data_IF_137943280642
#
_entry.id   IF_137943280642
#
_cell.length_a   1.000
_cell.length_b   1.000
_cell.length_c   1.000
_cell.angle_alpha   90.00
_cell.angle_beta   90.00
_cell.angle_gamma   90.00
#
_symmetry.space_group_name_H-M   'P 1'
#
loop_
_entity.id
_entity.type
_entity.pdbx_description
1 polymer ?
#
# COMPACT_ATOMS: atom_id res chain seq x y z
N UNK A 1 -8.85 9.28 -3.47
CA UNK A 1 -8.50 9.24 -4.79
C UNK A 1 -9.47 10.64 -5.38
N UNK A 2 -8.33 11.99 -5.94
CA UNK A 2 -9.31 12.80 -6.72
C UNK A 2 -9.61 12.37 -7.74
N UNK A 3 -10.74 12.40 -8.04
CA UNK A 3 -11.66 13.02 -9.27
C UNK A 3 -10.90 12.12 -11.06
N UNK A 4 -10.68 11.24 -10.76
CA UNK A 4 -10.05 10.62 -12.04
C UNK A 4 -11.13 10.11 -13.22
N UNK A 5 -10.90 9.90 -14.19
CA UNK A 5 -11.84 9.51 -15.77
C UNK A 5 -12.39 8.54 -15.30
N UNK A 6 -11.94 7.32 -14.47
CA UNK A 6 -11.90 6.27 -14.24
C UNK A 6 -12.79 6.25 -13.20
N UNK A 7 -12.77 6.84 -11.83
CA UNK A 7 -13.08 6.82 -10.51
C UNK A 7 -14.60 6.91 -11.26
N UNK A 8 -14.91 8.37 -12.05
CA UNK A 8 -16.53 9.07 -12.39
C UNK A 8 -16.92 8.10 -13.62
N UNK A 9 -16.08 7.26 -14.16
CA UNK A 9 -16.86 6.19 -15.29
C UNK A 9 -17.11 5.17 -14.89
N UNK A 10 -17.02 4.66 -13.87
CA UNK A 10 -17.30 2.96 -12.94
C UNK A 10 -18.21 3.72 -11.67
N UNK A 11 -18.28 5.22 -11.45
CA UNK A 11 -18.87 5.68 -10.11
C UNK A 11 -18.57 4.74 -8.61
N UNK A 12 -17.49 4.95 -8.51
CA UNK A 12 -16.47 4.96 -7.55
C UNK A 12 -16.86 5.96 -6.01
N UNK A 13 -17.32 4.77 -5.14
CA UNK A 13 -17.57 5.86 -3.89
C UNK A 13 -16.22 6.62 -3.34
N UNK A 14 -17.00 7.66 -2.74
CA UNK A 14 -16.24 8.76 -2.25
C UNK A 14 -16.57 8.75 -0.67
N UNK A 15 -15.20 9.23 -0.12
CA UNK A 15 -14.09 9.48 -0.40
C UNK A 15 -12.96 8.28 -0.68
N UNK A 16 -13.67 7.18 -0.39
CA UNK A 16 -12.78 6.02 -0.46
C UNK A 16 -14.13 4.82 -1.35
N UNK A 17 -13.19 4.28 -2.47
CA UNK A 17 -14.43 3.13 -2.52
C UNK A 17 -13.53 1.01 -2.49
N UNK A 18 -14.48 0.70 -1.65
CA UNK A 18 -13.72 -0.14 -0.84
C UNK A 18 -13.19 -1.51 -1.80
N UNK A 19 -14.40 -1.85 -3.38
CA UNK A 19 -14.40 -2.61 -4.14
C UNK A 19 -12.79 -2.08 -4.61
N UNK A 20 -12.71 -0.99 -5.42
CA UNK A 20 -11.52 -0.27 -6.41
C UNK A 20 -10.66 -0.84 -5.27
N UNK A 21 -9.95 -0.61 -4.09
CA UNK A 21 -9.02 -1.07 -2.95
C UNK A 21 -8.91 -2.61 -3.01
N UNK A 22 -9.72 -3.54 -2.85
CA UNK A 22 -9.90 -4.60 -2.81
C UNK A 22 -9.13 -5.10 -4.34
N UNK A 23 -9.46 -4.69 -4.95
CA UNK A 23 -9.28 -4.96 -6.83
C UNK A 23 -7.56 -4.80 -6.56
N UNK A 24 -6.88 -3.81 -6.33
CA UNK A 24 -5.84 -3.57 -6.53
C UNK A 24 -5.18 -4.37 -5.31
N UNK A 25 -5.80 -4.64 -4.17
CA UNK A 25 -5.05 -5.25 -3.49
C UNK A 25 -4.56 -6.73 -3.43
N UNK A 26 -5.76 -7.55 -4.64
CA UNK A 26 -5.81 -8.61 -5.50
C UNK A 26 -4.75 -8.98 -6.50
N UNK A 27 -5.22 -7.89 -7.48
CA UNK A 27 -3.60 -7.32 -8.02
C UNK A 27 -2.22 -7.32 -7.98
N UNK A 28 -2.04 -6.57 -6.83
CA UNK A 28 -0.31 -5.95 -5.94
C UNK A 28 0.10 -7.97 -5.66
N UNK A 29 -0.99 -8.35 -5.10
CA UNK A 29 -0.89 -9.92 -4.23
C UNK A 29 -0.35 -10.47 -5.39
N UNK A 30 -0.96 -11.00 -6.37
CA UNK A 30 -0.58 -11.58 -7.73
C UNK A 30 0.42 -11.55 -8.00
N UNK A 31 1.39 -10.05 -7.75
CA UNK A 31 2.60 -9.97 -8.59
C UNK A 31 3.65 -10.29 -7.41
N UNK A 32 2.90 -10.08 -6.17
CA UNK A 32 4.15 -10.78 -5.10
C UNK A 32 4.08 -12.36 -5.43
N UNK A 33 3.21 -12.91 -5.56
CA UNK A 33 3.43 -14.51 -5.70
C UNK A 33 3.86 -14.79 -7.01
N UNK A 34 3.77 -14.28 -8.13
CA UNK A 34 4.82 -14.13 -9.36
C UNK A 34 5.83 -13.68 -9.71
N UNK A 35 6.23 -13.00 -8.31
CA UNK A 35 7.83 -12.29 -8.44
C UNK A 35 8.50 -12.89 -7.00
N UNK A 36 9.02 -13.74 -6.75
CA UNK A 36 9.21 -14.21 -5.32
C UNK A 36 10.87 -13.26 -4.91
N UNK A 37 11.00 -12.72 -5.22
CA UNK A 37 12.20 -11.34 -5.35
C UNK A 37 11.95 -10.87 -4.49
N UNK A 38 10.25 -10.24 -4.33
CA UNK A 38 9.72 -8.99 -3.79
C UNK A 38 9.32 -9.23 -2.34
N UNK A 39 9.94 -8.27 -1.45
CA UNK A 39 9.40 -8.55 0.21
C UNK A 39 8.93 -8.06 0.23
N UNK A 40 8.68 -6.73 -0.27
CA UNK A 40 7.25 -6.20 0.60
C UNK A 40 6.60 -4.59 -0.70
N UNK A 41 5.70 -4.94 -0.77
CA UNK A 41 4.74 -4.03 -1.59
C UNK A 41 4.06 -2.93 -0.66
N UNK A 42 4.14 -1.62 -0.87
CA UNK A 42 2.99 -0.46 -0.27
C UNK A 42 2.50 0.38 -1.51
N UNK A 43 0.87 0.11 -1.41
CA UNK A 43 0.12 0.17 -2.59
C UNK A 43 -0.26 1.82 -2.29
N UNK A 44 0.06 2.33 -3.31
CA UNK A 44 -0.29 3.54 -3.45
C UNK A 44 0.25 5.00 -4.58
N UNK A 45 -1.01 4.66 -5.97
CA UNK A 45 -0.45 5.17 -7.14
C UNK A 45 0.61 4.52 -7.99
N UNK A 46 1.01 5.66 -9.00
CA UNK A 46 1.67 5.02 -10.45
C UNK A 46 2.74 5.97 -10.92
N UNK A 47 3.70 5.26 -11.97
CA UNK A 47 4.53 6.42 -12.93
C UNK A 47 6.34 5.01 -13.36
N UNK A 48 6.85 4.72 -14.73
CA UNK A 48 7.32 3.57 -15.26
C UNK A 48 8.86 3.29 -14.90
N UNK A 49 9.37 2.17 -15.15
CA UNK A 49 10.89 1.45 -15.82
C UNK A 49 10.84 0.17 -15.65
N UNK A 50 11.13 -1.10 -16.65
CA UNK A 50 11.38 -2.00 -17.02
C UNK A 50 11.51 -3.17 -16.17
N UNK A 51 12.00 -3.14 -14.74
CA UNK A 51 11.32 -4.64 -13.46
C UNK A 51 10.02 -4.09 -13.59
N UNK A 52 9.46 -3.05 -13.70
CA UNK A 52 8.06 -2.65 -13.73
C UNK A 52 7.72 -2.92 -14.92
N UNK A 53 8.13 -3.24 -16.22
CA UNK A 53 7.10 -3.36 -17.41
C UNK A 53 6.48 -4.89 -16.94
N UNK A 54 7.51 -5.81 -16.21
CA UNK A 54 7.27 -6.89 -15.69
C UNK A 54 5.85 -6.89 -14.24
N UNK A 55 6.16 -6.41 -13.81
CA UNK A 55 5.25 -5.63 -12.67
C UNK A 55 3.84 -5.09 -13.04
N UNK A 56 3.94 -3.84 -13.68
CA UNK A 56 2.96 -3.36 -14.20
C UNK A 56 2.16 -3.87 -14.97
N UNK A 57 2.39 -4.84 -16.06
CA UNK A 57 2.03 -6.01 -16.76
C UNK A 57 1.34 -6.77 -16.33
N UNK A 58 2.11 -7.56 -15.25
CA UNK A 58 1.37 -8.26 -14.16
C UNK A 58 0.32 -7.88 -13.87
N UNK A 59 0.52 -6.48 -13.22
CA UNK A 59 -0.53 -5.94 -12.23
C UNK A 59 -1.71 -5.57 -13.07
N UNK A 60 -1.89 -4.87 -14.14
CA UNK A 60 -2.77 -4.58 -14.73
C UNK A 60 -3.71 -5.96 -15.48
N UNK A 61 -2.84 -6.76 -15.81
CA UNK A 61 -3.65 -7.96 -16.22
C UNK A 61 -4.07 -8.81 -15.13
N UNK A 62 -4.19 -8.70 -13.99
CA UNK A 62 -4.38 -9.56 -12.94
C UNK A 62 -5.33 -8.37 -12.25
N UNK A 63 -5.66 -7.42 -12.74
CA UNK A 63 -6.71 -5.93 -12.47
C UNK A 63 -7.79 -6.28 -13.35
N UNK A 64 -7.50 -6.17 -14.74
CA UNK A 64 -8.50 -6.62 -15.71
C UNK A 64 -9.16 -8.09 -15.26
N UNK A 65 -8.33 -9.05 -14.72
CA UNK A 65 -8.94 -10.07 -14.92
C UNK A 65 -9.69 -10.71 -13.89
N UNK A 66 -9.32 -9.80 -12.66
CA UNK A 66 -10.26 -9.88 -11.41
C UNK A 66 -11.57 -8.69 -10.95
N UNK A 67 -11.68 -7.60 -12.31
CA UNK A 67 -12.57 -7.23 -12.32
C UNK A 67 -13.94 -7.36 -11.94
N UNK A 68 -14.07 -8.27 -12.69
CA UNK A 68 -15.57 -8.62 -12.57
C UNK A 68 -15.95 -9.57 -11.15
N UNK A 69 -14.87 -10.13 -10.09
CA UNK A 69 -14.89 -10.50 -9.28
C UNK A 69 -15.32 -9.36 -7.75
N UNK A 70 -14.67 -8.00 -8.38
CA UNK A 70 -14.53 -6.75 -7.12
C UNK A 70 -16.30 -5.88 -7.50
N UNK A 71 -16.21 -5.91 -8.96
CA UNK A 71 -17.50 -5.14 -9.77
C UNK A 71 -18.43 -5.69 -10.83
N UNK A 72 -19.51 -7.04 -10.21
CA UNK A 72 -19.88 -7.77 -10.64
C UNK A 72 -21.33 -7.15 -11.63
N UNK A 73 -21.37 -5.86 -11.45
CA UNK A 73 -23.20 -5.48 -11.92
C UNK A 73 -22.53 -4.25 -12.72
N UNK A 74 -21.00 -3.60 -13.10
CA UNK A 74 -20.37 -2.99 -13.69
C UNK A 74 -19.06 -3.47 -14.81
N UNK A 75 -19.74 -3.81 -15.70
CA UNK A 75 -18.51 -4.48 -16.79
C UNK A 75 -17.53 -3.46 -17.43
N UNK A 76 -16.28 -3.62 -16.96
CA UNK A 76 -15.16 -2.95 -17.93
C UNK A 76 -15.28 -3.06 -19.22
N UNK A 77 -15.27 -1.90 -19.94
CA UNK A 77 -14.81 -1.65 -21.01
C UNK A 77 -14.09 -0.45 -21.38
N UNK A 78 -13.81 -0.54 -23.13
CA UNK A 78 -12.60 0.76 -23.36
C UNK A 78 -13.09 1.94 -22.57
N UNK A 79 -11.63 2.86 -23.07
CA UNK A 79 -10.27 2.41 -22.93
C UNK A 79 -10.07 1.51 -21.40
N UNK A 80 -9.17 0.70 -21.54
CA UNK A 80 -8.85 -0.72 -20.32
C UNK A 80 -8.27 0.57 -19.29
N UNK A 81 -8.15 0.16 -18.20
CA UNK A 81 -7.51 0.76 -17.71
C UNK A 81 -5.86 0.44 -17.82
N UNK A 82 -5.25 1.20 -17.50
CA UNK A 82 -3.45 1.33 -17.87
C UNK A 82 -2.92 2.27 -16.41
N UNK A 83 -1.58 1.06 -16.01
CA UNK A 83 -0.88 1.71 -15.09
C UNK A 83 0.40 1.88 -15.70
N UNK A 84 0.73 2.79 -14.17
CA UNK A 84 2.38 3.22 -14.59
C UNK A 84 3.02 2.47 -13.18
N UNK A 85 4.79 2.72 -13.43
CA UNK A 85 5.21 2.48 -11.97
C UNK A 85 6.83 2.32 -11.95
N UNK A 86 7.56 2.97 -11.17
CA UNK A 86 8.53 3.57 -11.00
C UNK A 86 9.68 2.40 -10.52
N UNK A 87 10.99 2.05 -11.05
CA UNK A 87 11.98 1.97 -9.86
C UNK A 87 12.85 2.86 -9.57
N UNK A 88 13.03 3.00 -8.08
CA UNK A 88 13.87 3.74 -7.22
C UNK A 88 14.58 3.06 -6.55
N UNK A 89 16.06 3.50 -6.66
CA UNK A 89 17.25 2.76 -5.76
C UNK A 89 17.24 3.82 -4.55
N UNK A 90 17.65 3.13 -3.66
CA UNK A 90 18.39 3.40 -2.38
C UNK A 90 18.87 3.02 -1.65
N UNK A 91 20.20 3.49 -1.07
CA UNK A 91 21.62 3.25 -1.27
C UNK A 91 21.94 2.78 0.75
N UNK A 92 20.56 2.86 1.21
CA UNK A 92 20.54 2.48 2.60
C UNK A 92 18.78 2.14 2.85
N UNK A 93 18.81 1.29 4.14
CA UNK A 93 17.83 0.94 4.87
C UNK A 93 17.06 2.34 4.87
N UNK A 94 17.89 3.53 5.59
CA UNK A 94 16.98 4.11 5.92
C UNK A 94 16.16 5.10 4.97
N UNK A 95 16.73 5.05 4.02
CA UNK A 95 16.28 6.03 2.90
C UNK A 95 15.16 4.98 2.60
N UNK A 96 14.63 3.66 1.86
CA UNK A 96 13.62 2.83 1.70
C UNK A 96 12.86 3.32 3.58
N UNK A 97 13.24 2.92 4.48
CA UNK A 97 12.05 3.30 5.43
C UNK A 97 11.44 4.92 5.06
N UNK A 98 12.06 5.61 5.15
CA UNK A 98 12.19 7.54 5.12
C UNK A 98 10.94 7.68 3.56
N UNK A 99 11.18 6.57 2.49
CA UNK A 99 10.55 6.40 1.75
C UNK A 99 8.70 6.12 2.04
N UNK A 100 8.85 4.95 2.23
CA UNK A 100 7.97 3.92 2.79
C UNK A 100 7.13 4.97 3.82
N UNK A 101 7.55 5.83 5.01
CA UNK A 101 6.92 6.36 5.85
C UNK A 101 6.41 7.42 5.14
N UNK A 102 6.84 7.98 4.39
CA UNK A 102 6.09 9.75 3.33
C UNK A 102 5.15 9.17 3.04
N UNK A 103 5.60 8.19 2.33
CA UNK A 103 4.55 6.99 1.47
C UNK A 103 2.94 6.89 2.15
N UNK A 104 3.17 6.48 3.63
CA UNK A 104 1.79 6.44 4.49
C UNK A 104 1.47 7.38 4.75
N UNK A 105 2.46 8.91 5.69
CA UNK A 105 2.15 9.68 5.69
C UNK A 105 1.03 10.71 4.42
N UNK A 106 1.64 10.58 3.51
CA UNK A 106 0.84 11.06 2.22
C UNK A 106 -0.70 10.62 2.31
N UNK A 107 -0.53 9.02 2.37
CA UNK A 107 -2.01 8.49 2.77
C UNK A 107 -2.81 8.98 3.62
N UNK A 108 -2.48 9.33 4.78
CA UNK A 108 -3.21 9.82 6.25
C UNK A 108 -3.86 11.11 5.75
N UNK A 109 -2.65 11.89 5.42
CA UNK A 109 -2.70 13.09 5.00
C UNK A 109 -3.84 13.58 3.72
N UNK A 110 -4.06 12.50 2.57
CA UNK A 110 -4.73 12.52 1.63
C UNK A 110 -6.42 11.87 1.98
N UNK A 111 -6.19 11.13 3.34
CA UNK A 111 -7.56 10.55 3.38
C UNK A 111 -8.26 11.70 4.47
N UNK A 112 -7.58 12.21 5.10
CA UNK A 112 -8.18 12.97 5.82
C UNK A 112 -8.66 14.31 5.51
N UNK A 113 -8.01 14.75 4.10
CA UNK A 113 -8.40 16.01 3.23
C UNK A 113 -9.54 15.66 2.79
N UNK A 114 -9.72 13.78 1.89
CA UNK A 114 -10.85 13.58 1.18
C UNK A 114 -11.97 13.19 1.76
N UNK A 115 -11.80 12.97 3.14
CA UNK A 115 -12.47 12.92 3.79
C UNK A 115 -13.47 13.61 4.22
N UNK A 116 -12.96 15.01 4.89
CA UNK A 116 -13.63 16.23 5.52
C UNK A 116 -13.71 16.92 4.11
N UNK A 117 -13.18 17.52 2.96
CA UNK A 117 -14.20 17.91 1.65
C UNK A 117 -15.18 16.98 1.04
N UNK A 118 -15.32 15.75 1.16
CA UNK A 118 -16.44 14.87 0.50
C UNK A 118 -17.64 15.25 1.60
N UNK A 119 -17.73 14.53 2.49
CA UNK A 119 -18.58 15.00 3.52
C UNK A 119 -19.48 16.32 3.58
N UNK A 120 -18.17 17.37 3.37
CA UNK A 120 -18.82 18.91 3.41
C UNK A 120 -19.60 19.02 1.75
N UNK A 121 -19.10 18.13 0.80
CA UNK A 121 -20.12 17.85 -0.42
C UNK A 121 -21.63 17.69 -0.06
N UNK A 122 -20.89 16.05 0.34
CA UNK A 122 -22.32 15.06 0.16
C UNK A 122 -23.33 15.10 1.46
N UNK A 123 -22.85 15.77 2.64
CA UNK A 123 -23.31 15.90 4.33
C UNK A 123 -23.76 17.69 4.22
N UNK A 124 -22.41 18.44 3.58
CA UNK A 124 -22.79 19.59 4.07
C UNK A 124 -23.25 20.34 2.91
N UNK A 125 -24.01 20.02 1.75
CA UNK A 125 -24.27 20.20 0.65
C UNK A 125 -23.43 21.19 -0.19
N UNK A 126 -22.14 21.52 0.11
CA UNK A 126 -21.08 22.46 -0.65
C UNK A 126 -20.75 21.97 -2.01
N UNK A 127 -21.09 23.44 -3.12
CA UNK A 127 -20.07 23.18 -4.41
C UNK A 127 -18.47 22.93 -3.98
N UNK A 128 -17.60 21.92 -5.10
CA UNK A 128 -16.63 21.45 -4.83
C UNK A 128 -15.85 22.63 -4.80
N UNK A 129 -15.55 24.20 -5.16
CA UNK A 129 -15.00 24.89 -4.94
C UNK A 129 -15.06 25.60 -3.46
N UNK A 130 -16.41 25.47 -3.00
CA UNK A 130 -16.78 25.73 -1.46
C UNK A 130 -15.91 25.45 -0.70
N UNK A 131 -16.30 23.70 -0.69
CA UNK A 131 -15.82 22.61 0.19
C UNK A 131 -13.93 23.30 -0.27
N UNK A 132 -13.51 23.00 -1.64
CA UNK A 132 -11.74 23.33 -1.76
C UNK A 132 -11.47 24.45 -0.54
N UNK A 133 -12.38 25.77 -0.87
CA UNK A 133 -11.88 26.67 -0.31
C UNK A 133 -11.91 26.70 1.22
N UNK A 134 -13.26 26.21 1.43
CA UNK A 134 -13.29 26.05 3.06
C UNK A 134 -12.10 24.68 3.56
N UNK A 135 -11.58 24.57 2.99
CA UNK A 135 -10.19 23.75 3.73
C UNK A 135 -8.93 23.70 3.18
N UNK A 136 -8.70 25.23 2.59
CA UNK A 136 -7.65 25.63 2.30
C UNK A 136 -7.13 26.35 3.28
N UNK A 137 -5.70 26.55 3.43
CA UNK A 137 -5.14 27.16 4.53
C UNK A 137 -5.34 26.39 6.13
N UNK A 138 -6.03 25.33 6.33
CA UNK A 138 -6.69 24.52 7.33
C UNK A 138 -5.02 23.45 7.72
N UNK A 139 -5.07 23.24 9.01
CA UNK A 139 -4.64 22.09 9.21
C UNK A 139 -5.13 20.66 9.48
N UNK A 140 -4.33 20.04 10.41
CA UNK A 140 -5.32 18.33 10.56
C UNK A 140 -6.45 18.46 11.46
N UNK A 141 -5.59 19.36 12.80
CA UNK A 141 -7.01 19.25 13.92
C UNK A 141 -8.15 20.11 13.73
N UNK A 142 -8.20 21.12 12.48
CA UNK A 142 -9.20 21.82 12.11
C UNK A 142 -10.11 20.52 11.59
N UNK A 143 -9.42 19.73 10.79
CA UNK A 143 -10.50 19.37 9.40
C UNK A 143 -10.82 18.07 10.10
N UNK A 144 -10.67 17.56 11.38
CA UNK A 144 -11.12 16.94 12.44
C UNK A 144 -12.13 17.15 13.20
N UNK A 145 -11.81 18.50 13.62
CA UNK A 145 -13.08 19.13 14.00
C UNK A 145 -14.03 19.78 13.21
N UNK A 146 -14.13 19.44 12.01
CA UNK A 146 -14.76 20.06 11.18
C UNK A 146 -15.73 18.77 10.86
N UNK A 147 -14.76 17.52 10.76
CA UNK A 147 -15.93 15.88 10.65
C UNK A 147 -16.67 15.68 11.68
N UNK A 148 -15.92 16.36 12.84
CA UNK A 148 -16.61 15.94 14.05
C UNK A 148 -18.04 16.86 14.67
N UNK A 149 -17.57 17.78 14.48
CA UNK A 149 -18.39 18.87 14.67
C UNK A 149 -19.45 18.94 14.41
N UNK A 150 -19.38 19.25 12.56
CA UNK A 150 -20.50 19.22 11.82
C UNK A 150 -21.26 18.25 11.23
N UNK A 151 -20.57 17.00 11.33
CA UNK A 151 -20.54 15.83 10.58
C UNK A 151 -20.60 14.30 11.82
N UNK A 152 -20.64 14.90 13.03
CA UNK A 152 -20.54 13.49 13.83
C UNK A 152 -19.58 12.62 13.39
N UNK A 153 -18.53 12.59 12.71
CA UNK A 153 -17.38 11.34 11.96
C UNK A 153 -16.40 12.03 12.82
N UNK A 154 -15.92 10.93 13.67
CA UNK A 154 -14.57 10.62 13.84
C UNK A 154 -13.97 9.57 13.78
N UNK A 155 -12.79 10.57 12.55
CA UNK A 155 -11.74 10.16 11.80
C UNK A 155 -10.82 8.79 12.22
N UNK A 156 -10.87 8.70 14.12
CA UNK A 156 -9.76 7.61 14.12
C UNK A 156 -10.76 6.28 14.04
N UNK A 157 -11.90 6.37 13.90
CA UNK A 157 -12.86 5.04 13.80
C UNK A 157 -13.08 4.93 11.92
N UNK A 158 -12.53 5.36 11.48
CA UNK A 158 -12.39 5.10 10.25
C UNK A 158 -11.71 3.75 10.06
N UNK A 159 -11.98 3.13 8.55
CA UNK A 159 -11.44 1.69 8.49
C UNK A 159 -9.68 2.33 7.89
N UNK A 160 -9.07 1.37 8.99
CA UNK A 160 -7.41 1.17 8.92
C UNK A 160 -7.14 1.03 7.26
N UNK A 161 -7.44 0.40 6.46
CA UNK A 161 -7.22 0.22 4.95
C UNK A 161 -7.28 1.71 4.37
N UNK A 162 -8.60 2.75 4.51
CA UNK A 162 -8.46 4.22 4.28
C UNK A 162 -7.07 5.01 4.82
N UNK A 163 -7.05 4.74 6.60
CA UNK A 163 -5.96 5.73 7.36
C UNK A 163 -4.76 5.38 7.01
N UNK A 164 -4.15 4.08 6.45
CA UNK A 164 -3.11 3.39 6.64
C UNK A 164 -2.45 2.90 5.25
N UNK A 165 -3.36 2.67 4.12
CA UNK A 165 -3.16 1.85 2.93
C UNK A 165 -3.23 0.60 3.24
N UNK A 166 -2.66 -0.25 2.25
CA UNK A 166 -2.33 -1.54 2.26
C UNK A 166 -1.28 -1.65 2.22
N UNK A 167 -0.64 -3.06 3.18
CA UNK A 167 0.75 -3.41 3.23
C UNK A 167 0.77 -5.07 2.85
N UNK A 168 1.86 -5.31 1.67
CA UNK A 168 1.70 -6.50 1.04
C UNK A 168 2.80 -7.29 1.27
N UNK A 169 3.34 -8.49 2.42
CA UNK A 169 4.64 -8.77 2.58
C UNK A 169 4.23 -10.83 2.75
N UNK A 170 4.96 -11.21 2.70
CA UNK A 170 5.32 -12.81 3.01
C UNK A 170 5.58 -12.94 4.32
N UNK A 171 4.40 -13.94 4.83
CA UNK A 171 4.06 -13.96 6.56
C UNK A 171 4.90 -15.33 6.58
N UNK A 172 5.93 -14.71 8.11
CA UNK A 172 6.86 -15.41 8.68
C UNK A 172 6.47 -15.23 10.14
N UNK A 173 6.78 -16.25 10.72
CA UNK A 173 7.07 -16.25 12.24
C UNK A 173 7.25 -14.54 12.66
N UNK A 174 7.38 -14.06 13.88
CA UNK A 174 7.23 -12.65 13.71
C UNK A 174 8.80 -12.67 15.04
N UNK A 175 9.88 -11.98 15.22
CA UNK A 175 10.70 -12.18 16.00
C UNK A 175 10.57 -11.16 17.38
N UNK A 176 10.50 -11.61 18.42
CA UNK A 176 11.17 -10.82 19.45
C UNK A 176 11.89 -9.62 18.84
N UNK A 177 11.66 -8.03 19.24
CA UNK A 177 12.64 -7.21 19.11
C UNK A 177 14.11 -7.09 19.81
N UNK A 178 15.17 -7.86 19.48
CA UNK A 178 16.12 -7.86 19.64
C UNK A 178 16.56 -6.87 19.42
N UNK A 179 18.15 -7.17 20.10
CA UNK A 179 19.31 -5.79 19.83
C UNK A 179 20.21 -5.87 18.78
N UNK A 180 19.20 -6.89 17.96
CA UNK A 180 20.68 -6.79 16.62
C UNK A 180 19.46 -5.84 15.50
N UNK A 181 20.03 -5.03 15.38
CA UNK A 181 19.87 -3.52 14.39
C UNK A 181 20.00 -4.52 12.81
N UNK A 182 18.77 -4.77 12.33
CA UNK A 182 18.94 -5.80 11.12
C UNK A 182 18.57 -4.52 9.96
N UNK A 183 18.63 -3.74 10.33
CA UNK A 183 19.22 -2.35 9.09
C UNK A 183 20.42 -2.04 8.76
N UNK A 184 21.19 -1.75 10.05
CA UNK A 184 22.73 -1.76 10.24
C UNK A 184 23.52 -3.03 9.59
N UNK A 185 23.02 -4.10 9.78
CA UNK A 185 23.64 -5.38 9.27
C UNK A 185 23.19 -5.62 7.68
N UNK A 186 23.00 -4.88 7.34
CA UNK A 186 22.65 -4.38 5.54
C UNK A 186 23.18 -3.37 5.44
N UNK A 187 22.77 -2.44 5.94
CA UNK A 187 23.57 -1.06 5.60
C UNK A 187 25.23 -0.86 5.56
N UNK A 188 25.47 -1.73 6.17
CA UNK A 188 27.38 -1.82 6.55
C UNK A 188 28.00 -3.55 5.53
N UNK A 189 26.98 -3.76 4.79
CA UNK A 189 27.21 -4.83 3.69
C UNK A 189 27.29 -4.21 2.27
N UNK A 190 28.69 -3.80 1.85
CA UNK A 190 28.59 -2.89 0.87
C UNK A 190 28.48 -3.84 -0.50
N UNK A 191 28.39 -4.95 -0.65
CA UNK A 191 28.13 -6.32 -1.53
C UNK A 191 27.43 -7.05 -0.66
N UNK A 192 26.03 -7.30 -2.05
CA UNK A 192 24.92 -8.55 -1.61
C UNK A 192 25.89 -9.82 -0.91
N UNK A 193 25.66 -10.52 0.04
CA UNK A 193 26.50 -11.45 0.03
C UNK A 193 26.08 -12.80 -0.86
N UNK A 194 27.12 -13.22 -1.49
CA UNK A 194 26.99 -14.07 -2.61
C UNK A 194 26.59 -15.35 -1.85
N UNK A 195 25.46 -16.10 -2.08
CA UNK A 195 24.80 -17.37 -1.45
C UNK A 195 25.19 -18.18 -2.59
N UNK A 196 25.29 -19.42 -2.08
CA UNK A 196 25.21 -20.66 -3.15
C UNK A 196 24.07 -20.89 -4.01
N UNK A 197 24.35 -21.54 -4.94
CA UNK A 197 23.03 -21.65 -5.77
C UNK A 197 21.91 -22.68 -4.90
N UNK A 198 22.45 -23.47 -3.92
CA UNK A 198 21.47 -24.51 -3.30
C UNK A 198 21.02 -23.53 -2.36
N UNK A 199 21.24 -22.41 -1.76
CA UNK A 199 20.69 -21.57 -0.76
C UNK A 199 19.71 -20.61 -1.21
N UNK A 200 19.86 -20.13 -2.57
CA UNK A 200 19.47 -19.31 -3.33
C UNK A 200 17.68 -20.08 -4.04
N UNK A 201 18.18 -21.30 -4.24
CA UNK A 201 17.09 -22.50 -4.67
C UNK A 201 16.39 -22.50 -3.28
N UNK A 202 17.01 -23.58 -1.91
CA UNK A 202 15.57 -23.10 -1.08
C UNK A 202 15.31 -22.11 -0.28
N UNK A 203 15.92 -20.90 -0.48
CA UNK A 203 15.21 -19.75 0.11
C UNK A 203 13.67 -19.46 -0.92
N UNK A 204 14.33 -19.22 -2.71
CA UNK A 204 12.80 -19.18 -3.89
C UNK A 204 11.74 -20.60 -3.38
N UNK A 205 12.35 -21.92 -2.90
CA UNK A 205 11.38 -22.51 -2.53
C UNK A 205 10.59 -22.07 -1.03
N UNK A 206 11.31 -21.54 -0.08
CA UNK A 206 10.51 -21.35 1.04
C UNK A 206 9.74 -20.01 0.57
N UNK A 207 9.99 -19.04 -0.28
CA UNK A 207 9.13 -17.81 -0.21
C UNK A 207 7.95 -18.45 -1.18
N UNK A 208 8.11 -18.77 -1.88
CA UNK A 208 7.04 -19.38 -2.75
C UNK A 208 5.94 -20.68 -1.94
N UNK A 209 6.16 -21.10 -0.82
CA UNK A 209 5.53 -21.66 0.42
C UNK A 209 4.92 -20.86 1.01
N UNK A 210 5.46 -19.48 1.58
CA UNK A 210 5.05 -17.87 2.55
C UNK A 210 3.71 -18.06 2.10
N UNK A 211 2.72 -17.61 3.02
CA UNK A 211 1.61 -17.12 2.55
C UNK A 211 1.64 -15.83 2.43
N UNK A 212 0.66 -15.20 1.50
CA UNK A 212 1.13 -13.74 1.11
C UNK A 212 -0.11 -12.90 1.67
N UNK A 213 0.23 -12.41 2.81
CA UNK A 213 -0.59 -11.48 3.71
C UNK A 213 -1.00 -10.03 3.11
N UNK A 214 -1.89 -9.43 3.62
CA UNK A 214 -2.70 -7.73 3.09
C UNK A 214 -2.79 -7.18 4.50
N UNK A 215 -2.69 -6.54 4.49
CA UNK A 215 -2.15 -5.97 6.05
C UNK A 215 -2.44 -3.86 6.44
N UNK A 216 -2.83 -3.69 7.46
CA UNK A 216 -2.92 -2.09 7.46
C UNK A 216 -2.74 -1.49 8.33
N UNK A 217 -1.42 -1.89 8.31
CA UNK A 217 -0.34 -1.47 9.45
C UNK A 217 0.03 -0.31 9.78
N UNK A 218 0.63 0.46 10.80
CA UNK A 218 1.44 1.47 10.78
C UNK A 218 3.10 0.83 10.69
N UNK A 219 3.59 1.59 9.38
CA UNK A 219 4.87 1.03 9.00
C UNK A 219 5.78 2.25 9.17
N UNK A 220 5.82 3.34 10.10
CA UNK A 220 6.70 4.39 10.32
C UNK A 220 7.31 4.01 11.64
N UNK A 221 6.91 3.25 12.36
CA UNK A 221 7.31 2.95 13.51
C UNK A 221 8.19 1.49 13.68
N UNK A 222 9.67 1.78 14.30
CA UNK A 222 10.34 0.45 14.41
C UNK A 222 9.46 -0.78 14.32
N UNK A 223 8.70 -0.98 15.51
CA UNK A 223 8.23 -2.42 15.79
C UNK A 223 7.84 -3.13 14.60
N UNK A 224 7.01 -2.49 13.52
CA UNK A 224 7.29 -3.09 12.41
C UNK A 224 7.96 -3.81 11.36
N UNK A 225 9.23 -3.63 11.34
CA UNK A 225 10.84 -4.00 11.03
C UNK A 225 11.69 -4.69 12.05
N UNK A 226 11.34 -4.21 13.34
CA UNK A 226 12.11 -5.36 14.09
C UNK A 226 11.19 -6.73 14.17
N UNK A 227 9.88 -6.56 14.34
CA UNK A 227 9.69 -7.90 14.62
C UNK A 227 9.52 -8.59 12.93
N UNK A 228 10.09 -7.86 11.67
CA UNK A 228 9.44 -8.90 10.68
C UNK A 228 11.23 -8.55 9.99
N UNK A 229 12.21 -8.80 10.19
CA UNK A 229 13.69 -8.55 9.73
C UNK A 229 13.84 -9.07 8.93
N UNK A 230 13.10 -10.35 7.99
CA UNK A 230 12.95 -10.44 6.64
C UNK A 230 12.81 -10.10 5.31
N UNK A 231 12.21 -8.36 6.25
CA UNK A 231 11.55 -8.09 4.60
C UNK A 231 13.17 -6.86 4.71
N UNK A 232 14.25 -6.71 5.05
CA UNK A 232 15.21 -5.80 5.24
C UNK A 232 16.27 -6.79 4.96
N UNK A 233 16.33 -7.75 5.58
CA UNK A 233 17.30 -9.02 5.19
C UNK A 233 17.56 -9.97 3.96
N UNK A 234 16.21 -9.61 2.95
CA UNK A 234 15.84 -10.56 2.19
C UNK A 234 16.36 -11.83 2.24
N UNK A 235 15.93 -12.45 3.32
CA UNK A 235 16.26 -14.16 4.32
C UNK A 235 14.91 -14.28 4.51
N UNK A 236 14.61 -15.72 3.97
CA UNK A 236 13.03 -15.99 4.38
C UNK A 236 13.11 -16.29 5.69
N UNK A 237 11.73 -15.87 6.80
CA UNK A 237 11.57 -16.72 8.09
C UNK A 237 11.55 -18.08 8.02
N UNK A 238 10.98 -18.15 9.46
CA UNK A 238 10.52 -19.45 9.65
C UNK A 238 9.06 -19.24 9.43
N UNK A 239 8.34 -20.11 8.12
CA UNK A 239 6.37 -20.11 8.21
C UNK A 239 6.14 -20.49 9.23
N UNK A 240 4.72 -20.04 9.44
CA UNK A 240 4.32 -20.20 10.72
C UNK A 240 3.66 -21.34 10.83
N UNK A 241 3.67 -21.78 11.80
CA UNK A 241 2.84 -23.02 11.93
C UNK A 241 1.03 -22.83 12.21
N UNK A 242 0.55 -23.44 11.13
CA UNK A 242 -1.01 -23.11 11.60
C UNK A 242 -1.47 -23.27 12.30
N UNK A 243 -1.99 -22.68 12.86
CA UNK A 243 -3.05 -22.03 14.37
C UNK A 243 -4.73 -22.84 13.89
#
# INVERSE_FOLDING_TARGET
MANSRMCAKYRFEKPNDRRALDLMNTAAKAVIADLPEITLAYGVSDEYSKLVSTVVSTFTSNYVYSWSSHFPDTPLSFPLPTFDGRAVVYPTVQNLRDYLSWRQADCHINNLYNTAFWSLIQLGGMENKEAEQALAGTLAADKNEILFSKFGINYNREPEIFKKGSVIFRDYELVEPASHNTAETVDAQAEPVQQSKKQTENDKRRRSKAAIMVDHLDIIKDEFWDRRPWILSNKPGKIPKEV
#
